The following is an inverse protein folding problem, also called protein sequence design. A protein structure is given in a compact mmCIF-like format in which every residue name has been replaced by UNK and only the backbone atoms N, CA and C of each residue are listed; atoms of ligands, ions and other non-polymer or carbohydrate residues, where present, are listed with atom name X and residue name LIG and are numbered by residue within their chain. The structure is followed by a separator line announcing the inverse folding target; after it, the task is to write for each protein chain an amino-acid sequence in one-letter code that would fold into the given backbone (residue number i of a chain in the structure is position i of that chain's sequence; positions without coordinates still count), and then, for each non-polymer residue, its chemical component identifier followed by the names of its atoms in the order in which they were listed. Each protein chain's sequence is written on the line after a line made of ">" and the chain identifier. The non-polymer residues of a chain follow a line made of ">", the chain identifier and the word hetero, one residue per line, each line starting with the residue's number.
data_IF_133118065915
#
_entry.id   IF_133118065915
#
_cell.length_a   1.000
_cell.length_b   1.000
_cell.length_c   1.000
_cell.angle_alpha   90.00
_cell.angle_beta   90.00
_cell.angle_gamma   90.00
#
_symmetry.space_group_name_H-M   'P 1'
#
loop_
_entity.id
_entity.type
_entity.pdbx_description
1 polymer ?
#
# COMPACT_ATOMS: atom_id res chain seq x y z
N UNK A 1 -59.76 27.54 51.00
CA UNK A 1 -60.48 26.99 50.87
C UNK A 1 -61.22 26.27 49.93
N UNK A 2 -61.09 24.79 50.23
CA UNK A 2 -61.00 23.54 48.72
C UNK A 2 -62.52 23.63 48.30
N UNK A 3 -62.06 22.90 46.73
CA UNK A 3 -63.29 21.91 46.91
C UNK A 3 -62.37 20.47 46.11
N UNK A 4 -62.01 19.71 46.77
CA UNK A 4 -61.41 18.18 45.57
C UNK A 4 -63.13 17.82 44.94
N UNK A 5 -62.48 17.14 43.87
CA UNK A 5 -63.22 15.60 43.02
C UNK A 5 -62.36 15.08 42.36
N UNK A 6 -61.78 13.86 43.38
CA UNK A 6 -60.90 12.73 42.24
C UNK A 6 -61.63 11.81 41.26
N UNK A 7 -60.85 11.67 40.17
CA UNK A 7 -60.83 9.97 39.18
C UNK A 7 -60.41 10.14 38.31
N UNK A 8 -59.46 9.00 37.78
CA UNK A 8 -58.99 8.88 36.92
C UNK A 8 -57.06 7.99 36.62
N UNK A 9 -57.56 6.89 37.06
CA UNK A 9 -56.16 5.89 37.04
C UNK A 9 -55.71 5.75 35.34
N UNK A 10 -54.17 5.57 34.40
CA UNK A 10 -54.67 6.04 33.63
C UNK A 10 -53.18 5.46 33.25
N UNK A 11 -52.28 4.31 34.04
CA UNK A 11 -50.59 4.48 33.48
C UNK A 11 -50.47 3.97 31.61
N UNK A 12 -50.14 5.20 31.45
CA UNK A 12 -49.14 5.38 29.74
C UNK A 12 -47.84 4.75 30.18
N UNK A 13 -47.22 3.32 29.91
CA UNK A 13 -45.86 3.17 29.72
C UNK A 13 -45.56 3.43 28.27
N UNK A 14 -44.85 4.35 28.05
CA UNK A 14 -44.36 4.94 26.80
C UNK A 14 -43.19 4.13 27.08
N UNK A 15 -43.06 3.05 26.39
CA UNK A 15 -41.76 2.05 26.19
C UNK A 15 -40.73 3.08 25.42
N UNK A 16 -39.84 2.88 25.91
CA UNK A 16 -38.42 3.70 25.41
C UNK A 16 -37.66 2.92 24.58
N UNK A 17 -37.83 2.74 23.44
CA UNK A 17 -37.61 2.71 21.67
C UNK A 17 -36.18 2.71 22.40
N UNK A 18 -35.22 2.08 23.02
CA UNK A 18 -34.02 1.81 23.47
C UNK A 18 -33.13 1.83 21.64
N UNK A 19 -32.92 2.71 20.70
CA UNK A 19 -32.12 3.16 20.11
C UNK A 19 -31.19 1.49 20.01
N UNK A 20 -31.13 0.70 18.83
CA UNK A 20 -30.02 -0.39 18.20
C UNK A 20 -28.82 0.32 18.56
N UNK A 21 -27.95 1.44 19.40
CA UNK A 21 -26.68 1.34 19.19
C UNK A 21 -25.73 0.05 18.97
N UNK A 22 -25.94 -0.77 17.68
CA UNK A 22 -24.71 -1.82 17.38
C UNK A 22 -23.70 -1.41 18.56
N UNK A 23 -23.94 -2.43 19.59
CA UNK A 23 -23.05 -2.75 20.68
C UNK A 23 -21.50 -2.54 20.36
N UNK A 24 -21.03 -1.89 20.09
CA UNK A 24 -18.79 -2.35 20.13
C UNK A 24 -18.78 -2.97 20.96
N UNK A 25 -18.31 -4.32 20.72
CA UNK A 25 -17.53 -5.14 22.36
C UNK A 25 -16.26 -4.35 22.58
N UNK A 26 -16.30 -4.75 23.93
CA UNK A 26 -15.68 -3.90 25.12
C UNK A 26 -14.47 -5.16 25.11
N UNK A 27 -13.02 -3.89 25.28
CA UNK A 27 -11.72 -5.32 24.92
C UNK A 27 -11.72 -6.36 25.50
N UNK A 28 -12.85 -6.60 26.41
CA UNK A 28 -12.70 -7.79 27.33
C UNK A 28 -13.55 -8.80 26.57
N UNK A 29 -14.05 -8.36 25.83
CA UNK A 29 -14.79 -9.16 24.81
C UNK A 29 -14.05 -10.04 23.42
N UNK A 30 -12.97 -9.33 23.11
CA UNK A 30 -12.42 -9.36 21.86
C UNK A 30 -11.16 -10.45 22.39
N UNK A 31 -11.72 -11.73 21.63
CA UNK A 31 -10.76 -13.25 21.68
C UNK A 31 -9.64 -12.22 20.37
N UNK A 32 -8.37 -11.60 20.94
CA UNK A 32 -7.50 -11.27 20.14
C UNK A 32 -6.10 -12.09 19.39
N UNK A 33 -6.31 -13.26 20.23
CA UNK A 33 -4.53 -13.66 20.08
C UNK A 33 -4.45 -14.32 18.75
N UNK A 34 -5.10 -14.72 17.90
CA UNK A 34 -4.92 -14.81 16.26
C UNK A 34 -4.64 -13.44 15.63
N UNK A 35 -4.89 -12.36 16.26
CA UNK A 35 -4.45 -11.17 15.73
C UNK A 35 -3.12 -10.95 16.45
N UNK A 36 -2.64 -10.95 17.49
CA UNK A 36 -1.61 -11.15 17.76
C UNK A 36 -0.43 -12.41 17.62
N UNK A 37 -1.32 -13.50 16.38
CA UNK A 37 -0.10 -14.41 16.39
C UNK A 37 0.15 -13.85 14.85
N UNK A 38 -0.90 -13.62 14.18
CA UNK A 38 -1.09 -12.96 12.70
C UNK A 38 0.50 -12.19 12.85
N UNK A 39 0.94 -11.19 13.63
CA UNK A 39 1.30 -10.33 13.82
C UNK A 39 2.83 -10.96 13.83
N UNK A 40 2.83 -12.39 14.95
CA UNK A 40 4.25 -12.77 15.25
C UNK A 40 5.14 -13.61 14.17
N UNK A 41 3.68 -14.48 13.47
CA UNK A 41 3.73 -15.34 12.28
C UNK A 41 4.54 -14.44 11.12
N UNK A 42 3.82 -12.79 10.97
CA UNK A 42 4.33 -11.93 9.69
C UNK A 42 6.06 -11.86 10.49
N UNK A 43 6.58 -11.32 11.72
CA UNK A 43 7.48 -11.34 11.89
C UNK A 43 8.67 -12.23 11.64
N UNK A 44 8.04 -13.60 11.58
CA UNK A 44 8.51 -15.03 11.49
C UNK A 44 8.95 -15.41 10.16
N UNK A 45 7.93 -13.90 9.31
CA UNK A 45 8.49 -14.51 7.83
C UNK A 45 7.50 -15.60 7.32
N UNK A 46 6.55 -16.29 8.63
CA UNK A 46 5.21 -17.47 8.17
C UNK A 46 4.31 -17.05 7.39
N UNK A 47 4.20 -16.92 5.94
CA UNK A 47 3.08 -16.04 5.25
C UNK A 47 2.15 -17.15 5.29
N UNK A 48 1.89 -18.08 5.53
CA UNK A 48 0.91 -19.25 5.49
C UNK A 48 0.27 -19.30 6.67
N UNK A 49 1.13 -18.74 7.92
CA UNK A 49 0.41 -18.97 8.89
C UNK A 49 -0.60 -17.19 9.35
N UNK A 50 0.23 -16.68 8.88
CA UNK A 50 -0.19 -14.99 8.63
C UNK A 50 -1.61 -15.78 8.20
N UNK A 51 -2.18 -15.97 6.61
CA UNK A 51 -3.38 -15.98 6.13
C UNK A 51 -3.88 -16.79 7.08
N UNK A 52 -3.67 -17.57 7.65
CA UNK A 52 -4.60 -18.74 8.56
C UNK A 52 -5.00 -17.90 9.82
N UNK A 53 -4.20 -17.20 10.77
CA UNK A 53 -4.41 -16.47 12.08
C UNK A 53 -4.97 -15.31 11.46
N UNK A 54 -5.15 -14.63 10.65
CA UNK A 54 -5.59 -13.03 10.20
C UNK A 54 -6.83 -13.68 9.84
N UNK A 55 -6.82 -14.31 9.18
CA UNK A 55 -8.81 -15.28 8.99
C UNK A 55 -9.59 -15.52 10.22
N UNK A 56 -9.05 -16.16 11.34
CA UNK A 56 -9.10 -16.65 12.76
C UNK A 56 -9.77 -15.29 13.13
N UNK A 57 -8.70 -14.41 13.56
CA UNK A 57 -8.57 -13.10 13.64
C UNK A 57 -10.07 -12.34 13.12
N UNK A 58 -9.80 -12.47 12.04
CA UNK A 58 -11.63 -11.88 11.46
C UNK A 58 -12.65 -11.98 11.47
N UNK A 59 -12.85 -13.73 11.82
CA UNK A 59 -14.09 -14.28 11.74
C UNK A 59 -14.71 -14.42 12.90
N UNK A 60 -13.54 -14.84 13.97
CA UNK A 60 -13.77 -14.82 15.76
C UNK A 60 -13.99 -13.58 16.32
N UNK A 61 -13.42 -12.44 15.58
CA UNK A 61 -13.85 -10.85 16.01
C UNK A 61 -15.07 -9.84 15.62
N UNK A 62 -15.75 -8.98 16.02
CA UNK A 62 -15.94 -7.79 15.64
C UNK A 62 -15.33 -6.70 16.30
N UNK A 63 -14.07 -6.59 14.95
CA UNK A 63 -13.02 -5.81 15.15
C UNK A 63 -13.43 -4.41 14.85
N UNK A 64 -12.75 -2.86 15.30
CA UNK A 64 -12.86 -1.86 14.80
C UNK A 64 -11.80 -1.65 13.53
N UNK A 65 -12.56 -0.79 12.87
CA UNK A 65 -11.82 -0.31 11.77
C UNK A 65 -10.41 -0.32 11.49
N UNK A 66 -9.67 0.25 12.34
CA UNK A 66 -8.37 0.51 12.15
C UNK A 66 -7.41 -1.05 12.65
N UNK A 67 -7.97 -1.72 13.24
CA UNK A 67 -7.31 -3.18 13.17
C UNK A 67 -7.54 -3.75 12.39
N UNK A 68 -9.39 -3.95 11.69
CA UNK A 68 -9.27 -4.72 10.75
C UNK A 68 -8.48 -4.09 9.55
N UNK A 69 -8.29 -3.13 9.12
CA UNK A 69 -7.33 -2.53 8.02
C UNK A 69 -6.03 -3.08 8.70
N UNK A 70 -5.23 -3.18 9.55
CA UNK A 70 -4.02 -3.49 9.70
C UNK A 70 -3.80 -4.94 9.54
N UNK A 71 -4.72 -5.97 9.56
CA UNK A 71 -4.98 -7.10 9.34
C UNK A 71 -5.17 -7.65 8.11
N UNK A 72 -5.78 -6.82 7.54
CA UNK A 72 -5.82 -6.71 5.91
C UNK A 72 -4.63 -6.10 5.31
N UNK A 73 -3.85 -6.04 5.87
CA UNK A 73 -2.58 -5.34 5.42
C UNK A 73 -1.88 -6.65 5.23
N UNK A 74 -1.69 -6.91 6.31
CA UNK A 74 -0.77 -8.00 7.10
C UNK A 74 -1.33 -9.48 6.14
N UNK A 75 -2.61 -9.27 5.72
CA UNK A 75 -2.62 -10.53 4.63
C UNK A 75 -2.57 -10.28 3.46
N UNK A 76 -2.54 -9.34 2.54
CA UNK A 76 -1.80 -8.24 1.50
C UNK A 76 -0.71 -8.74 1.17
N UNK A 77 0.55 -8.43 2.44
CA UNK A 77 1.67 -8.59 2.24
C UNK A 77 2.02 -10.02 2.01
N UNK A 78 1.16 -10.83 2.96
CA UNK A 78 1.66 -12.60 2.99
C UNK A 78 1.43 -12.66 1.11
N UNK A 79 0.24 -12.80 1.07
CA UNK A 79 -0.05 -12.95 -0.08
C UNK A 79 0.85 -12.71 -1.23
N UNK A 80 1.34 -11.25 -1.31
CA UNK A 80 2.51 -11.14 -2.08
C UNK A 80 3.42 -11.97 -2.19
N UNK A 81 4.09 -11.73 -1.02
CA UNK A 81 5.16 -13.03 -0.55
C UNK A 81 5.25 -14.60 -1.53
N UNK A 82 3.97 -14.86 -1.02
CA UNK A 82 3.64 -16.07 -1.77
C UNK A 82 3.29 -16.03 -3.47
N UNK A 83 3.44 -14.95 -3.92
CA UNK A 83 2.91 -14.52 -5.60
C UNK A 83 1.72 -14.83 -5.53
N UNK A 84 0.46 -14.48 -4.80
CA UNK A 84 -0.95 -14.98 -5.11
C UNK A 84 -1.38 -13.32 -5.11
N UNK A 85 -0.66 -12.97 -6.11
CA UNK A 85 -1.91 -11.19 -6.41
C UNK A 85 -3.11 -10.83 -6.56
N UNK A 86 -3.81 -12.01 -6.91
CA UNK A 86 -5.22 -11.21 -6.60
C UNK A 86 -5.72 -11.31 -5.27
N UNK A 87 -5.18 -12.24 -4.08
CA UNK A 87 -5.80 -12.10 -3.18
C UNK A 87 -4.91 -11.14 -2.56
N UNK A 88 -3.84 -11.03 -2.58
CA UNK A 88 -2.75 -9.55 -2.42
C UNK A 88 -3.60 -8.41 -2.89
N UNK A 89 -4.15 -8.66 -3.92
CA UNK A 89 -4.93 -7.07 -4.10
C UNK A 89 -6.59 -6.90 -3.47
N UNK A 90 -7.09 -8.20 -3.30
CA UNK A 90 -8.10 -7.84 -2.72
C UNK A 90 -8.00 -7.78 -1.20
N UNK A 91 -6.89 -8.08 -0.77
CA UNK A 91 -6.45 -7.72 0.78
C UNK A 91 -6.27 -5.97 1.22
N UNK A 92 -5.69 -5.98 -0.01
CA UNK A 92 -5.31 -4.58 -0.07
C UNK A 92 -6.54 -3.48 0.05
N UNK A 93 -7.03 -3.74 -1.13
CA UNK A 93 -8.56 -2.85 -0.99
C UNK A 93 -9.07 -3.01 -0.11
N UNK A 94 -9.33 -3.76 0.75
CA UNK A 94 -10.05 -4.24 1.81
C UNK A 94 -9.53 -3.06 2.89
N UNK A 95 -8.08 -3.40 3.09
CA UNK A 95 -6.96 -2.61 4.27
C UNK A 95 -7.67 -1.13 3.42
N UNK A 96 -7.63 -0.17 2.79
CA UNK A 96 -7.89 0.86 2.28
C UNK A 96 -9.52 1.17 2.44
N UNK A 97 -10.15 0.31 1.78
CA UNK A 97 -11.83 0.70 2.46
C UNK A 97 -11.93 1.16 3.26
N UNK A 98 -11.31 0.10 4.23
CA UNK A 98 -11.71 0.63 5.78
C UNK A 98 -11.04 1.58 6.54
N UNK A 99 -10.54 2.20 5.80
CA UNK A 99 -9.53 3.84 6.30
C UNK A 99 -10.24 4.68 6.08
N UNK A 100 -10.83 5.49 6.81
CA UNK A 100 -11.30 7.01 5.99
C UNK A 100 -10.62 8.16 5.30
N UNK A 101 -9.42 7.69 5.72
CA UNK A 101 -8.50 9.00 4.74
C UNK A 101 -7.53 8.40 4.04
N UNK A 102 -7.35 8.82 2.76
CA UNK A 102 -6.32 8.80 1.56
C UNK A 102 -5.12 8.76 2.45
N UNK A 103 -4.22 7.37 1.73
CA UNK A 103 -3.23 6.79 2.22
C UNK A 103 -2.23 6.77 0.83
N UNK A 104 -1.42 7.49 0.80
CA UNK A 104 -1.02 7.61 -0.56
C UNK A 104 -0.06 6.29 -0.90
N UNK A 105 0.78 5.89 0.15
CA UNK A 105 1.73 4.51 0.15
C UNK A 105 0.45 3.63 0.22
N UNK A 106 -0.46 3.30 0.52
CA UNK A 106 -1.05 2.18 0.36
C UNK A 106 -1.69 2.29 -0.93
N UNK A 107 -2.14 3.16 -1.55
CA UNK A 107 -2.25 3.59 -3.07
C UNK A 107 -0.96 3.39 -4.22
N UNK A 108 -0.38 3.32 -3.34
CA UNK A 108 1.43 2.65 -4.34
C UNK A 108 1.45 1.62 -4.56
N UNK A 109 1.58 0.69 -3.36
CA UNK A 109 1.79 -0.36 -3.08
C UNK A 109 0.28 -1.26 -3.56
N UNK A 110 -0.78 -0.64 -3.81
CA UNK A 110 -1.79 -1.47 -4.35
C UNK A 110 -1.33 -0.87 -6.23
N UNK A 111 -1.14 -0.22 -6.55
CA UNK A 111 -0.54 0.33 -7.80
C UNK A 111 0.63 -1.08 -8.35
N UNK A 112 1.69 -1.12 -7.09
CA UNK A 112 2.63 -2.45 -7.30
C UNK A 112 2.11 -3.58 -7.69
N UNK A 113 1.27 -4.03 -6.57
CA UNK A 113 0.39 -5.18 -7.05
C UNK A 113 0.07 -5.36 -8.37
N UNK A 114 -0.73 -4.55 -8.98
CA UNK A 114 -1.15 -4.73 -10.14
C UNK A 114 -0.48 -4.86 -10.94
N UNK A 115 0.37 -4.09 -11.03
CA UNK A 115 2.20 -4.51 -12.07
C UNK A 115 2.52 -5.62 -12.06
N UNK A 116 2.69 -6.18 -10.79
CA UNK A 116 2.77 -7.62 -10.05
C UNK A 116 1.90 -8.79 -10.94
N UNK A 117 0.83 -8.39 -10.99
CA UNK A 117 -0.46 -9.18 -11.84
C UNK A 117 -0.75 -8.98 -12.78
N UNK A 118 0.42 -8.60 -13.38
CA UNK A 118 0.10 -7.87 -15.29
C UNK A 118 -1.01 -7.24 -15.52
N UNK A 119 -1.47 -6.12 -14.43
CA UNK A 119 -2.29 -5.41 -15.04
C UNK A 119 -1.97 -3.81 -15.01
N UNK A 120 -0.49 -3.15 -15.59
CA UNK A 120 -0.03 -1.92 -15.55
C UNK A 120 -0.96 -0.79 -15.69
N UNK A 121 -1.83 -0.81 -16.72
CA UNK A 121 -3.23 0.31 -16.93
C UNK A 121 -3.67 0.44 -15.15
N UNK A 122 -4.11 -0.28 -14.57
CA UNK A 122 -4.81 -0.10 -13.50
C UNK A 122 -3.66 0.53 -12.27
N UNK A 123 -2.47 -0.14 -12.50
CA UNK A 123 -1.69 0.37 -11.57
C UNK A 123 -1.22 2.00 -12.02
N UNK A 124 -1.00 2.63 -13.32
CA UNK A 124 -0.78 3.51 -13.65
C UNK A 124 -2.35 4.80 -13.44
N UNK A 125 -3.62 4.29 -13.29
CA UNK A 125 -4.29 5.05 -12.54
C UNK A 125 -4.57 5.45 -11.25
N UNK A 126 -4.16 4.38 -10.68
CA UNK A 126 -3.64 4.58 -8.74
C UNK A 126 -2.90 5.62 -8.70
N UNK A 127 -1.80 5.52 -9.53
CA UNK A 127 -0.64 6.57 -9.00
C UNK A 127 -1.35 7.99 -9.67
N UNK A 128 -1.97 8.10 -11.13
CA UNK A 128 -2.79 8.90 -11.12
C UNK A 128 -3.70 9.81 -10.28
N UNK A 129 -4.79 8.78 -9.77
CA UNK A 129 -5.62 9.42 -8.47
C UNK A 129 -4.38 9.65 -7.17
N UNK A 130 -3.14 9.71 -7.08
CA UNK A 130 -2.37 10.09 -6.32
C UNK A 130 -2.10 11.64 -6.95
N UNK A 131 -1.62 11.38 -7.85
CA UNK A 131 -1.02 12.86 -8.30
C UNK A 131 -2.52 14.25 -8.05
N UNK A 132 -3.52 13.57 -8.90
CA UNK A 132 -4.84 14.41 -9.18
C UNK A 132 -5.12 15.00 -7.72
N UNK A 133 -4.97 13.91 -6.88
CA UNK A 133 -5.08 14.36 -5.10
C UNK A 133 -4.45 15.13 -4.83
N UNK A 134 -3.23 15.49 -5.40
CA UNK A 134 -2.34 16.31 -4.67
C UNK A 134 -1.44 15.45 -3.65
N UNK A 135 -1.71 14.38 -4.01
CA UNK A 135 -1.09 12.80 -2.25
C UNK A 135 0.63 12.49 -3.21
N UNK A 136 1.37 12.57 -2.09
CA UNK A 136 2.56 11.74 -2.04
C UNK A 136 3.48 11.78 -0.89
N UNK A 137 4.45 11.34 -0.92
CA UNK A 137 5.43 10.77 0.31
C UNK A 137 6.60 11.70 0.33
N UNK A 138 5.86 12.92 1.34
CA UNK A 138 7.19 13.18 2.23
C UNK A 138 6.28 14.47 3.45
N UNK A 139 5.98 13.83 4.41
CA UNK A 139 5.19 15.28 5.38
C UNK A 139 4.10 15.36 5.42
N UNK A 140 2.84 15.25 6.06
CA UNK A 140 1.23 15.31 6.13
C UNK A 140 1.20 16.51 5.05
N UNK A 141 0.22 16.75 4.10
CA UNK A 141 0.01 17.38 3.20
C UNK A 141 0.54 18.05 2.15
N UNK A 142 1.65 17.52 1.67
CA UNK A 142 2.15 18.00 0.85
C UNK A 142 2.95 16.64 -0.50
N UNK A 143 2.30 17.04 -1.57
CA UNK A 143 2.79 16.75 -2.66
C UNK A 143 3.23 16.12 -3.39
N UNK A 144 4.23 15.78 -4.66
CA UNK A 144 4.79 14.46 -5.24
C UNK A 144 6.00 14.33 -5.05
N UNK A 145 6.50 13.33 -4.27
CA UNK A 145 7.81 12.96 -3.71
C UNK A 145 8.44 12.06 -4.40
N UNK A 146 9.45 11.06 -4.63
CA UNK A 146 10.00 10.31 -5.59
C UNK A 146 9.38 8.97 -5.02
N UNK A 147 8.75 8.35 -4.44
CA UNK A 147 8.20 7.73 -4.68
C UNK A 147 6.43 7.21 -5.76
N UNK A 148 5.81 8.37 -5.40
CA UNK A 148 5.00 8.57 -6.34
C UNK A 148 5.55 8.20 -7.80
N UNK A 149 6.49 9.50 -8.08
CA UNK A 149 6.90 9.25 -9.44
C UNK A 149 7.97 8.20 -9.84
N UNK A 150 8.27 7.14 -8.97
CA UNK A 150 8.90 5.97 -8.81
C UNK A 150 7.86 5.22 -9.47
N UNK A 151 6.77 4.87 -8.87
CA UNK A 151 5.71 4.20 -9.59
C UNK A 151 4.67 4.69 -10.52
N UNK A 152 4.96 6.08 -10.94
CA UNK A 152 4.47 6.31 -12.24
C UNK A 152 5.34 5.48 -13.63
N UNK A 153 6.61 5.85 -12.92
CA UNK A 153 7.52 5.62 -13.90
C UNK A 153 7.70 3.76 -14.77
N UNK A 154 7.55 3.21 -13.19
CA UNK A 154 7.45 1.98 -13.16
C UNK A 154 5.87 1.63 -14.08
N UNK A 155 4.74 1.63 -13.84
CA UNK A 155 3.41 1.52 -14.65
C UNK A 155 3.88 1.79 -16.20
N UNK A 156 4.73 2.87 -16.44
CA UNK A 156 4.48 3.70 -17.79
C UNK A 156 5.46 2.55 -18.31
N UNK A 157 6.55 2.37 -17.61
CA UNK A 157 7.38 1.18 -18.49
C UNK A 157 6.75 -0.27 -18.55
N UNK A 158 5.79 -0.57 -17.74
CA UNK A 158 5.62 -1.91 -18.16
C UNK A 158 4.47 -1.73 -19.25
N UNK A 159 3.37 -0.69 -19.84
CA UNK A 159 2.90 -0.07 -20.57
C UNK A 159 3.76 -0.51 -22.03
N UNK A 160 5.65 -0.40 -21.81
CA UNK A 160 6.08 0.35 -23.23
C UNK A 160 6.36 1.32 -23.42
N UNK A 161 5.60 2.71 -22.27
CA UNK A 161 5.67 4.09 -22.60
C UNK A 161 7.03 3.99 -22.10
N UNK A 162 8.30 4.18 -22.61
CA UNK A 162 9.69 4.46 -22.32
C UNK A 162 10.02 5.94 -22.09
N UNK A 163 9.71 6.95 -22.90
CA UNK A 163 9.65 8.15 -22.78
C UNK A 163 9.58 8.50 -21.74
N UNK A 164 8.07 8.38 -21.81
CA UNK A 164 7.33 8.82 -20.13
C UNK A 164 7.53 8.60 -18.76
N UNK A 165 8.28 7.05 -19.35
CA UNK A 165 8.68 6.71 -17.54
C UNK A 165 10.12 7.34 -17.31
N UNK A 166 11.06 7.56 -18.55
CA UNK A 166 11.84 8.11 -18.23
C UNK A 166 11.91 10.09 -17.42
N UNK A 167 10.68 10.63 -18.31
CA UNK A 167 10.36 11.89 -17.40
C UNK A 167 9.89 11.57 -15.94
N UNK A 168 9.51 10.51 -16.14
CA UNK A 168 8.59 10.10 -14.51
C UNK A 168 9.64 10.24 -13.15
N UNK A 169 10.75 9.21 -13.37
CA UNK A 169 11.54 9.15 -13.15
C UNK A 169 12.74 10.26 -12.91
N UNK A 170 12.69 10.93 -13.95
CA UNK A 170 13.57 12.42 -13.98
C UNK A 170 12.75 13.63 -13.17
N UNK A 171 11.23 13.23 -12.79
CA UNK A 171 10.56 14.20 -11.84
C UNK A 171 10.88 14.29 -10.25
N UNK A 172 11.07 12.62 -10.16
CA UNK A 172 10.99 12.28 -8.71
C UNK A 172 12.88 12.39 -8.23
N UNK A 173 13.75 12.21 -9.45
CA UNK A 173 15.05 12.33 -9.15
C UNK A 173 15.79 13.94 -9.38
N UNK A 174 14.77 14.93 -9.19
CA UNK A 174 14.78 16.31 -8.99
C UNK A 174 14.31 16.35 -7.26
N UNK A 175 13.83 15.74 -6.61
CA UNK A 175 12.96 15.84 -5.43
C UNK A 175 13.74 14.96 -4.39
N UNK A 176 14.78 13.94 -5.05
CA UNK A 176 15.06 12.94 -4.12
C UNK A 176 16.39 12.58 -5.14
N UNK A 177 17.32 13.07 -5.43
CA UNK A 177 18.53 13.02 -6.47
C UNK A 177 19.77 11.62 -5.63
N UNK A 178 19.38 11.38 -4.78
CA UNK A 178 19.93 10.30 -3.95
C UNK A 178 19.51 8.67 -3.95
N UNK A 179 18.30 8.89 -5.11
CA UNK A 179 17.42 7.53 -4.75
C UNK A 179 18.10 6.43 -5.85
N UNK A 180 19.00 5.44 -6.02
CA UNK A 180 19.64 4.65 -6.46
C UNK A 180 18.51 3.80 -7.74
N UNK A 181 17.63 3.59 -7.14
CA UNK A 181 17.09 2.78 -7.81
C UNK A 181 16.19 3.67 -8.97
N UNK A 182 15.87 4.68 -8.79
CA UNK A 182 15.52 5.70 -9.85
C UNK A 182 16.77 6.00 -11.08
N UNK A 183 17.54 5.97 -10.93
CA UNK A 183 18.76 6.03 -12.02
C UNK A 183 18.65 4.45 -12.95
N UNK A 184 18.50 3.06 -11.93
CA UNK A 184 18.59 1.91 -12.64
C UNK A 184 17.28 1.73 -13.54
N UNK A 185 16.21 2.36 -12.70
CA UNK A 185 15.13 2.26 -14.03
C UNK A 185 14.91 3.27 -14.60
N UNK A 186 15.63 4.51 -14.93
CA UNK A 186 15.28 5.53 -15.83
C UNK A 186 16.67 5.00 -16.76
N UNK A 187 17.50 4.44 -16.54
CA UNK A 187 18.79 3.72 -17.60
C UNK A 187 18.03 2.34 -18.74
N UNK A 188 17.34 1.82 -17.58
CA UNK A 188 16.48 0.38 -18.16
C UNK A 188 15.48 1.34 -19.46
N UNK A 189 14.71 2.47 -19.19
CA UNK A 189 14.27 2.95 -19.89
C UNK A 189 14.52 3.59 -21.46
N UNK A 190 15.83 4.14 -21.46
CA UNK A 190 16.65 4.71 -21.83
C UNK A 190 17.50 3.73 -23.00
N UNK A 191 17.40 2.62 -22.07
CA UNK A 191 18.04 1.40 -23.35
C UNK A 191 17.20 0.94 -24.07
N UNK A 192 15.51 1.04 -23.39
CA UNK A 192 14.90 0.59 -24.43
C UNK A 192 14.44 1.39 -25.47
N UNK A 193 14.92 2.89 -25.17
CA UNK A 193 15.25 3.51 -26.50
C UNK A 193 16.16 4.07 -27.41
N UNK A 194 16.83 2.93 -26.84
CA UNK A 194 18.14 3.13 -27.67
C UNK A 194 19.14 4.38 -27.17
N UNK A 195 19.09 4.73 -26.60
CA UNK A 195 20.11 6.00 -26.02
C UNK A 195 21.06 5.43 -24.82
N UNK A 196 21.99 4.63 -25.59
CA UNK A 196 22.93 3.89 -24.54
C UNK A 196 23.42 5.01 -23.84
N UNK A 197 23.90 5.97 -24.15
CA UNK A 197 24.71 7.17 -23.59
C UNK A 197 24.04 7.47 -22.14
N UNK A 198 23.04 8.27 -22.18
CA UNK A 198 22.02 8.19 -21.08
C UNK A 198 21.68 7.02 -19.99
N UNK A 199 21.55 6.00 -20.47
CA UNK A 199 21.53 4.78 -19.95
C UNK A 199 23.12 4.53 -19.10
N UNK A 200 24.42 4.32 -20.02
CA UNK A 200 25.06 4.73 -19.56
C UNK A 200 25.50 5.67 -18.04
N UNK A 201 25.33 7.07 -18.58
CA UNK A 201 25.25 7.75 -17.38
C UNK A 201 24.69 7.40 -16.02
N UNK A 202 22.94 6.77 -16.33
CA UNK A 202 22.53 6.16 -14.96
C UNK A 202 23.07 5.22 -14.15
N UNK A 203 23.29 4.55 -15.05
CA UNK A 203 23.77 3.10 -14.63
C UNK A 203 25.20 3.23 -13.44
N UNK A 204 26.13 4.31 -14.30
CA UNK A 204 27.20 4.79 -13.11
C UNK A 204 26.51 5.45 -12.19
N UNK A 205 25.43 6.61 -11.74
CA UNK A 205 24.63 7.26 -11.04
C UNK A 205 24.02 6.03 -10.07
N UNK A 206 23.27 4.86 -10.75
CA UNK A 206 23.25 4.06 -9.57
C UNK A 206 24.37 3.21 -9.02
N UNK A 207 25.06 2.68 -9.61
CA UNK A 207 26.43 2.09 -8.87
C UNK A 207 27.08 2.56 -8.01
N UNK A 208 26.85 4.35 -7.63
CA UNK A 208 27.52 5.51 -7.26
C UNK A 208 26.81 5.02 -5.90
N UNK A 209 25.61 4.68 -5.75
CA UNK A 209 24.20 4.93 -4.21
C UNK A 209 24.25 3.91 -4.18
N UNK A 210 23.73 3.02 -4.92
CA UNK A 210 23.44 1.34 -4.51
C UNK A 210 24.56 0.56 -3.26
N UNK A 211 23.33 0.53 -2.31
CA UNK A 211 24.05 -0.61 -1.68
C UNK A 211 24.49 -1.71 -2.11
N UNK A 212 25.89 -2.38 -2.29
CA UNK A 212 25.88 -3.52 -3.10
C UNK A 212 25.05 -4.60 -2.29
N UNK A 213 24.84 -5.00 -1.01
CA UNK A 213 25.08 -6.01 -0.68
C UNK A 213 22.86 -6.17 -1.42
N UNK A 214 22.23 -4.79 -1.88
CA UNK A 214 20.88 -4.92 -2.18
C UNK A 214 21.30 -5.61 -3.82
N UNK A 215 21.95 -5.75 -4.27
CA UNK A 215 22.38 -5.56 -5.62
C UNK A 215 21.93 -6.94 -6.50
N UNK A 216 21.28 -6.93 -6.61
CA UNK A 216 20.36 -8.64 -7.15
C UNK A 216 21.60 -9.08 -8.54
N UNK A 217 21.65 -10.39 -9.19
CA UNK A 217 22.22 -10.89 -10.10
C UNK A 217 21.79 -9.91 -11.47
N UNK A 218 20.56 -9.91 -11.25
CA UNK A 218 20.06 -9.43 -12.50
C UNK A 218 20.58 -7.67 -12.85
N UNK A 219 20.75 -6.77 -12.00
CA UNK A 219 21.35 -5.49 -12.00
C UNK A 219 22.26 -5.83 -12.22
N UNK A 220 23.51 -6.41 -11.56
CA UNK A 220 24.76 -6.90 -11.59
C UNK A 220 25.15 -7.66 -13.36
N UNK A 221 24.05 -8.17 -14.11
CA UNK A 221 24.42 -8.08 -15.65
C UNK A 221 23.74 -6.84 -16.40
N UNK A 222 22.48 -6.40 -16.22
CA UNK A 222 22.67 -5.24 -16.62
C UNK A 222 24.20 -3.85 -16.39
N UNK A 223 25.13 -3.97 -15.17
CA UNK A 223 25.87 -3.33 -15.54
C UNK A 223 27.24 -3.51 -16.13
N UNK A 224 27.36 -5.12 -16.26
CA UNK A 224 28.06 -5.69 -17.01
C UNK A 224 27.62 -5.62 -18.27
N UNK A 225 26.87 -5.37 -18.66
CA UNK A 225 26.56 -5.24 -20.36
C UNK A 225 27.49 -4.03 -20.61
N UNK A 226 27.02 -3.16 -19.55
CA UNK A 226 27.67 -1.54 -19.78
C UNK A 226 29.25 -1.78 -19.26
N UNK A 227 29.60 -2.67 -18.95
CA UNK A 227 30.99 -2.57 -18.58
C UNK A 227 31.39 -1.81 -17.23
N UNK A 228 30.35 -1.83 -16.07
CA UNK A 228 30.32 -0.85 -15.12
C UNK A 228 30.76 -2.46 -13.77
N UNK A 229 31.41 -1.52 -13.05
CA UNK A 229 31.36 -1.87 -11.94
C UNK A 229 31.02 -1.05 -10.55
N UNK A 230 30.50 -2.12 -9.45
CA UNK A 230 30.07 -1.63 -8.30
C UNK A 230 31.42 -1.72 -7.87
N UNK A 231 31.26 -0.17 -6.58
CA UNK A 231 32.58 0.28 -5.76
C UNK A 231 32.85 -1.10 -4.93
#
# INVERSE_FOLDING_TARGET
>A
MPNASIRGFALLAVAAVVTGCAHQPTPAELNLQHCVNTSKAMRAEQNQQVIQESELCLTKNTLPPKIKSTVYLLQSVAYKNLKQYPQAISAREKSIATNPHPEPRATLELSYLYRLNGNPQKALELVQSNLDAGLGENGKGAGFNMPTFYHLGLALYDLGQYREAAEAYSAGLIKQPDYAWAYYQRALAYDRLGDKENARRDLNQFAKRVDPSSVEAQHKAQLAAYQIKLP
#
